data_IF_603498958233
#
_entry.id   IF_603498958233
#
_cell.length_a   1.000
_cell.length_b   1.000
_cell.length_c   1.000
_cell.angle_alpha   90.00
_cell.angle_beta   90.00
_cell.angle_gamma   90.00
#
_symmetry.space_group_name_H-M   'P 1'
#
loop_
_entity.id
_entity.type
_entity.pdbx_description
1 polymer ?
#
# COMPACT_ATOMS: atom_id res chain seq x y z
N UNK A 1 -13.74 -21.84 -2.53
CA UNK A 1 -13.93 -20.95 -2.78
C UNK A 1 -12.40 -19.78 -2.85
N UNK A 2 -11.78 -20.61 -4.04
CA UNK A 2 -11.21 -19.80 -5.29
C UNK A 2 -10.87 -18.54 -4.88
N UNK A 3 -9.27 -18.36 -4.74
CA UNK A 3 -8.48 -17.56 -5.41
C UNK A 3 -7.86 -17.44 -6.81
N UNK A 4 -8.23 -16.18 -6.88
CA UNK A 4 -8.08 -15.76 -8.58
C UNK A 4 -6.69 -15.45 -8.81
N UNK A 5 -5.92 -16.24 -9.17
CA UNK A 5 -4.46 -15.66 -9.86
C UNK A 5 -4.77 -15.71 -11.31
N UNK A 6 -4.50 -14.19 -11.15
CA UNK A 6 -4.78 -13.35 -12.97
C UNK A 6 -3.13 -13.30 -13.33
N UNK A 7 -2.76 -14.02 -14.57
CA UNK A 7 -1.52 -13.85 -15.14
C UNK A 7 -0.99 -12.53 -15.81
N UNK A 8 -0.43 -11.99 -15.83
CA UNK A 8 -0.33 -10.64 -16.97
C UNK A 8 1.68 -10.43 -16.99
N UNK A 9 1.80 -10.38 -18.34
CA UNK A 9 3.26 -10.64 -18.52
C UNK A 9 3.43 -9.29 -18.99
N UNK A 10 5.45 -9.38 -18.33
CA UNK A 10 6.30 -8.48 -18.81
C UNK A 10 6.11 -7.10 -18.71
N UNK A 11 7.05 -7.20 -17.45
CA UNK A 11 7.58 -5.77 -16.66
C UNK A 11 6.19 -4.89 -16.54
N UNK A 12 5.43 -5.53 -15.42
CA UNK A 12 4.27 -4.32 -14.87
C UNK A 12 3.53 -5.21 -13.29
N UNK A 13 4.98 -4.63 -12.78
CA UNK A 13 4.92 -4.70 -11.23
C UNK A 13 3.88 -4.27 -10.42
N UNK A 14 4.07 -5.43 -9.16
CA UNK A 14 2.83 -5.62 -8.18
C UNK A 14 2.27 -5.55 -7.08
N UNK A 15 1.54 -4.74 -6.22
CA UNK A 15 0.78 -4.20 -5.23
C UNK A 15 0.05 -5.45 -4.79
N UNK A 16 0.33 -6.09 -3.49
CA UNK A 16 0.00 -6.31 -2.46
C UNK A 16 -0.67 -6.06 -0.89
N UNK A 17 -1.82 -5.91 -0.88
CA UNK A 17 -1.59 -5.56 0.33
C UNK A 17 -2.53 -6.75 1.26
N UNK A 18 -2.17 -6.34 2.34
CA UNK A 18 -2.51 -7.53 3.68
C UNK A 18 -3.59 -6.44 4.37
N UNK A 19 -5.07 -7.14 5.02
CA UNK A 19 -5.66 -6.25 5.56
C UNK A 19 -6.75 -6.97 6.20
N UNK A 20 -7.35 -7.27 7.71
CA UNK A 20 -8.11 -8.38 7.96
C UNK A 20 -7.49 -9.64 7.69
N UNK A 21 -6.53 -9.78 7.80
CA UNK A 21 -5.75 -11.13 7.80
C UNK A 21 -6.23 -11.76 6.24
N UNK A 22 -6.97 -10.75 5.01
CA UNK A 22 -6.77 -11.55 3.89
C UNK A 22 -5.37 -10.16 3.38
N UNK A 23 -5.01 -11.26 2.32
CA UNK A 23 -4.57 -10.38 1.32
C UNK A 23 -4.50 -10.62 -0.36
N UNK A 24 -4.60 -9.47 -1.18
CA UNK A 24 -5.05 -9.39 -2.33
C UNK A 24 -4.02 -8.62 -2.59
N UNK A 25 -3.58 -9.04 -4.51
CA UNK A 25 -2.60 -7.96 -5.18
C UNK A 25 -3.64 -8.05 -6.57
N UNK A 26 -2.73 -7.04 -7.09
CA UNK A 26 -3.12 -6.24 -8.06
C UNK A 26 -1.98 -5.73 -8.61
N UNK A 27 -2.33 -5.91 -10.22
CA UNK A 27 -1.09 -5.30 -11.23
C UNK A 27 -0.74 -3.75 -10.56
N UNK A 28 0.78 -3.44 -10.55
CA UNK A 28 0.85 -1.54 -10.07
C UNK A 28 0.58 -1.04 -11.44
N UNK A 29 -0.21 0.09 -10.83
CA UNK A 29 -0.17 1.12 -12.19
C UNK A 29 0.63 2.33 -11.51
N UNK A 30 1.15 2.96 -12.75
CA UNK A 30 2.53 4.47 -12.34
C UNK A 30 1.53 5.23 -11.36
N UNK A 31 1.72 5.71 -10.80
CA UNK A 31 1.03 7.24 -9.78
C UNK A 31 0.04 6.86 -9.49
N UNK A 32 -0.43 5.37 -8.98
CA UNK A 32 -1.43 5.13 -8.19
C UNK A 32 -0.83 4.52 -6.64
N UNK A 33 -1.55 5.22 -5.54
CA UNK A 33 -0.69 5.04 -4.38
C UNK A 33 -1.28 3.73 -3.91
N UNK A 34 -0.72 3.02 -3.15
CA UNK A 34 -1.21 1.82 -2.15
C UNK A 34 -2.42 1.85 -1.86
N UNK A 35 -3.05 3.04 -1.46
CA UNK A 35 -4.09 3.26 -0.98
C UNK A 35 -5.38 2.87 -1.91
N UNK A 36 -5.16 3.55 -2.92
CA UNK A 36 -5.74 3.24 -4.75
C UNK A 36 -5.64 2.01 -4.96
N UNK A 37 -4.73 1.14 -4.78
CA UNK A 37 -4.73 0.11 -5.46
C UNK A 37 -5.69 -1.10 -4.55
N UNK A 38 -5.24 -1.00 -3.35
CA UNK A 38 -5.89 -1.46 -2.33
C UNK A 38 -7.84 -1.25 -2.53
N UNK A 39 -8.25 -0.52 -3.04
CA UNK A 39 -9.28 0.30 -3.04
C UNK A 39 -9.56 -0.69 -4.65
N UNK A 40 -8.98 -0.63 -5.69
CA UNK A 40 -9.51 -0.78 -7.10
C UNK A 40 -9.32 -3.10 -6.60
N UNK A 41 -8.27 -3.11 -5.61
CA UNK A 41 -8.44 -4.84 -5.18
C UNK A 41 -9.93 -4.66 -5.18
N UNK A 42 -10.35 -3.97 -4.27
CA UNK A 42 -11.59 -4.15 -3.90
C UNK A 42 -11.93 -4.30 -1.93
N UNK A 43 -10.50 -3.51 -1.53
CA UNK A 43 -10.19 -3.62 -0.32
C UNK A 43 -11.19 -2.22 0.39
N UNK A 44 -11.05 -2.21 1.50
CA UNK A 44 -11.72 -0.87 2.32
C UNK A 44 -11.08 -0.89 3.71
N UNK A 45 -9.32 -0.61 3.35
CA UNK A 45 -8.58 -0.51 4.45
C UNK A 45 -8.74 1.17 4.98
N UNK A 46 -8.57 1.29 6.46
CA UNK A 46 -9.10 2.32 6.87
C UNK A 46 -8.70 3.81 6.17
N UNK A 47 -9.28 4.59 6.02
CA UNK A 47 -9.00 5.84 5.47
C UNK A 47 -9.35 7.47 6.44
N UNK A 48 -9.07 8.18 5.92
CA UNK A 48 -9.51 9.76 6.41
C UNK A 48 -9.28 10.92 5.94
N UNK A 49 -8.15 11.48 5.65
CA UNK A 49 -7.59 12.81 5.48
C UNK A 49 -7.34 12.48 3.73
N UNK A 50 -6.98 11.54 3.17
CA UNK A 50 -6.14 12.01 1.55
C UNK A 50 -5.19 12.82 1.55
N UNK A 51 -4.65 13.12 2.71
CA UNK A 51 -3.99 14.08 2.51
C UNK A 51 -2.28 14.41 3.20
N UNK A 52 -2.07 13.34 3.79
CA UNK A 52 -1.01 12.80 4.85
C UNK A 52 -0.86 13.36 5.88
N UNK A 53 -2.17 14.06 6.94
CA UNK A 53 -2.03 14.45 7.91
C UNK A 53 -2.56 13.76 9.03
N UNK A 54 -3.13 12.68 8.99
CA UNK A 54 -4.23 11.89 10.08
C UNK A 54 -3.67 10.82 10.46
N UNK A 55 -2.84 10.32 9.87
CA UNK A 55 -2.33 8.68 10.28
C UNK A 55 -3.32 7.51 9.94
N UNK A 56 -4.45 8.22 9.54
CA UNK A 56 -5.52 6.84 9.58
C UNK A 56 -5.11 5.94 8.97
N UNK A 57 -4.35 5.77 7.38
CA UNK A 57 -4.09 4.96 6.13
C UNK A 57 -2.75 4.66 6.52
N UNK A 58 -2.39 4.50 7.59
CA UNK A 58 -0.63 4.17 8.23
C UNK A 58 -0.73 2.51 8.07
N UNK A 59 0.61 2.34 7.65
CA UNK A 59 0.39 0.58 7.05
C UNK A 59 1.88 0.28 6.74
N UNK A 60 2.72 -0.89 7.35
CA UNK A 60 3.90 -1.32 7.26
C UNK A 60 4.20 -1.39 6.17
N UNK A 61 5.36 -1.29 5.39
CA UNK A 61 6.02 -1.93 4.07
C UNK A 61 6.46 -3.32 4.62
N UNK A 62 5.96 -5.00 4.34
CA UNK A 62 6.67 -6.16 4.32
C UNK A 62 7.64 -6.05 3.42
N UNK A 63 7.37 -5.72 2.18
CA UNK A 63 8.46 -5.96 1.09
C UNK A 63 8.75 -4.49 0.20
N UNK A 64 9.72 -4.54 -0.42
CA UNK A 64 9.66 -3.31 -1.85
C UNK A 64 9.79 -1.88 -0.96
N UNK A 65 9.52 -1.14 -1.80
CA UNK A 65 9.68 0.30 -1.60
C UNK A 65 8.60 1.25 -1.81
N UNK A 66 8.74 1.60 -1.18
CA UNK A 66 7.29 2.83 -2.38
C UNK A 66 7.76 4.59 -1.15
N UNK A 67 7.83 5.53 -2.58
CA UNK A 67 8.36 7.11 -2.03
C UNK A 67 6.38 7.65 -1.54
N UNK A 68 6.54 8.65 -0.33
CA UNK A 68 5.23 9.15 -0.01
C UNK A 68 5.18 10.79 -0.63
N UNK A 69 4.51 11.53 -0.95
CA UNK A 69 4.21 12.27 -2.11
C UNK A 69 4.11 13.88 -0.52
N UNK A 70 3.26 12.98 0.68
CA UNK A 70 3.32 13.92 1.85
C UNK A 70 3.36 13.33 2.97
N UNK A 71 4.03 13.79 3.81
CA UNK A 71 4.08 12.93 5.32
C UNK A 71 4.15 13.71 6.07
N UNK A 72 3.09 14.56 6.99
CA UNK A 72 2.71 15.61 7.84
C UNK A 72 2.23 14.28 8.98
N UNK A 73 2.28 13.12 9.60
CA UNK A 73 1.73 12.75 10.14
C UNK A 73 2.62 11.59 11.32
N UNK A 74 3.92 10.97 10.41
CA UNK A 74 4.68 9.92 10.78
C UNK A 74 6.19 10.55 11.25
N UNK A 75 6.44 10.40 12.14
CA UNK A 75 7.81 10.59 12.29
C UNK A 75 8.83 9.98 12.08
N UNK A 76 9.90 10.31 11.76
CA UNK A 76 11.25 9.66 10.62
C UNK A 76 11.53 7.98 11.80
N UNK A 77 11.68 7.99 13.24
CA UNK A 77 11.66 7.19 13.30
C UNK A 77 10.30 5.75 12.73
N UNK A 78 9.77 6.45 12.67
CA UNK A 78 8.37 4.96 12.29
C UNK A 78 8.73 5.11 10.84
N UNK A 79 8.85 6.00 9.95
CA UNK A 79 9.01 5.80 8.42
C UNK A 79 10.79 5.05 8.13
N UNK A 80 11.77 4.89 9.59
CA UNK A 80 12.76 4.26 9.50
C UNK A 80 12.25 2.80 9.88
N UNK A 81 11.34 2.40 10.49
CA UNK A 81 10.56 0.92 11.05
C UNK A 81 9.93 0.55 9.37
N UNK A 82 9.63 1.43 8.57
CA UNK A 82 9.01 1.01 7.44
C UNK A 82 7.46 1.30 7.79
N UNK A 83 6.68 2.22 8.09
CA UNK A 83 5.54 2.83 8.20
C UNK A 83 5.89 3.80 7.07
N UNK A 84 4.27 3.96 6.30
CA UNK A 84 3.93 4.84 5.45
C UNK A 84 2.43 5.21 5.47
N UNK A 85 1.79 6.15 4.61
CA UNK A 85 0.78 6.71 4.91
C UNK A 85 0.18 6.12 2.96
N UNK A 86 -0.61 5.38 3.71
CA UNK A 86 -0.90 4.88 1.76
C UNK A 86 -1.53 5.33 0.94
N UNK A 87 -2.23 6.60 1.75
CA UNK A 87 -2.87 7.58 0.91
C UNK A 87 -1.83 8.48 0.05
N UNK A 88 -0.50 8.48 0.43
CA UNK A 88 0.37 8.89 -0.08
C UNK A 88 1.34 8.80 -0.51
N UNK A 89 1.80 7.11 -0.41
CA UNK A 89 2.39 6.62 -1.00
C UNK A 89 2.52 6.06 -2.37
N UNK A 90 3.08 6.24 -2.73
CA UNK A 90 3.38 5.72 -4.54
C UNK A 90 4.02 4.71 -5.05
N UNK A 91 4.14 3.23 -4.85
CA UNK A 91 5.23 1.99 -5.18
C UNK A 91 6.12 2.26 -6.45
N UNK A 92 7.53 2.78 -5.93
CA UNK A 92 9.20 3.27 -6.75
C UNK A 92 9.14 1.87 -6.86
N UNK A 93 9.26 1.02 -6.68
CA UNK A 93 9.89 -0.45 -7.51
C UNK A 93 8.63 -0.98 -7.87
N UNK A 94 9.43 -2.08 -8.48
CA UNK A 94 8.26 -3.68 -9.41
C UNK A 94 7.11 -4.30 -8.23
N UNK A 95 7.45 -5.07 -7.20
CA UNK A 95 6.83 -5.00 -6.22
C UNK A 95 6.68 -4.73 -4.93
N UNK A 96 5.80 -4.64 -4.44
CA UNK A 96 5.59 -3.84 -2.86
C UNK A 96 4.58 -4.80 -2.50
N UNK A 97 4.74 -5.07 -0.97
CA UNK A 97 3.81 -5.70 -0.06
C UNK A 97 3.71 -4.54 0.83
N UNK A 98 2.87 -4.20 1.62
CA UNK A 98 2.14 -3.58 2.47
C UNK A 98 1.12 -3.91 3.35
N UNK A 99 1.16 -4.06 4.82
CA UNK A 99 0.36 -4.65 5.88
C UNK A 99 -0.33 -3.21 6.58
N UNK A 100 -1.64 -3.33 6.46
CA UNK A 100 -2.49 -2.69 7.80
C UNK A 100 -3.07 -3.49 9.15
N UNK A 101 -2.51 -4.35 8.94
CA UNK A 101 -2.65 -5.48 10.32
C UNK A 101 -1.18 -5.35 11.33
N UNK A 102 -0.04 -4.66 10.84
CA UNK A 102 0.80 -4.31 11.69
C UNK A 102 0.50 -3.45 12.89
N UNK A 103 0.48 -4.08 13.93
CA UNK A 103 0.11 -3.59 15.48
C UNK A 103 1.25 -3.32 16.11
#
# INVERSE_FOLDING_TARGET
>A
MTAAAMAGSEVDGKVTIVFDREQLSVPRRQGETLLESARRAGMTPPFSCEAGNCGTCMAKLLEGTATMRVNDALDDDEVAEGYVLTCQAVPDCDSVTVSYDED
#
